data_IF_668599255323
#
_entry.id   IF_668599255323
#
_cell.length_a   1.000
_cell.length_b   1.000
_cell.length_c   1.000
_cell.angle_alpha   90.00
_cell.angle_beta   90.00
_cell.angle_gamma   90.00
#
_symmetry.space_group_name_H-M   'P 1'
#
loop_
_entity.id
_entity.type
_entity.pdbx_description
1 polymer ?
#
# COMPACT_ATOMS: atom_id res chain seq x y z
N UNK A 1 6.81 -9.00 4.91
CA UNK A 1 6.32 -9.62 5.21
C UNK A 1 5.56 -10.17 4.15
N UNK A 2 4.74 -11.25 3.60
CA UNK A 2 4.32 -12.00 2.58
C UNK A 2 2.55 -11.45 2.96
N UNK A 3 1.95 -10.83 1.97
CA UNK A 3 0.32 -10.91 2.20
C UNK A 3 -0.20 -11.52 0.45
N UNK A 4 -1.61 -11.81 0.56
CA UNK A 4 -2.23 -12.88 -0.74
C UNK A 4 -3.92 -12.04 -0.19
N UNK A 5 -4.04 -12.12 -1.74
CA UNK A 5 -5.06 -11.10 -2.29
C UNK A 5 -6.09 -12.61 -2.80
N UNK A 6 -7.62 -12.59 -2.35
CA UNK A 6 -8.42 -13.29 -2.93
C UNK A 6 -8.56 -13.67 -4.34
N UNK A 7 -8.11 -12.85 -5.14
CA UNK A 7 -7.34 -12.74 -7.08
C UNK A 7 -6.12 -13.49 -6.67
N UNK A 8 -5.62 -14.15 -6.16
CA UNK A 8 -4.72 -14.30 -6.36
C UNK A 8 -3.16 -14.22 -6.18
N UNK A 9 -3.07 -12.59 -6.18
CA UNK A 9 -1.99 -11.89 -6.15
C UNK A 9 -1.03 -11.98 -4.80
N UNK A 10 0.41 -12.33 -5.29
CA UNK A 10 0.65 -11.88 -4.04
C UNK A 10 1.98 -10.74 -3.78
N UNK A 11 1.50 -10.42 -2.86
CA UNK A 11 2.30 -9.07 -2.31
C UNK A 11 3.54 -9.39 -1.61
N UNK A 12 4.92 -8.75 -1.69
CA UNK A 12 5.80 -8.83 -1.03
C UNK A 12 6.57 -7.64 -0.82
N UNK A 13 6.50 -7.47 0.81
CA UNK A 13 6.44 -5.93 1.27
C UNK A 13 8.33 -5.56 1.83
N UNK A 14 8.45 -4.14 1.38
CA UNK A 14 9.83 -3.95 1.89
C UNK A 14 10.11 -3.09 2.58
N UNK A 15 9.25 -1.84 2.11
CA UNK A 15 9.41 -0.68 2.76
C UNK A 15 7.76 0.06 2.46
N UNK A 16 7.62 0.84 3.54
CA UNK A 16 5.98 1.55 3.33
C UNK A 16 5.71 2.66 4.20
N UNK A 17 4.49 3.93 4.05
CA UNK A 17 4.32 4.81 4.83
C UNK A 17 3.17 4.68 4.90
N UNK A 18 2.45 4.84 6.12
CA UNK A 18 0.84 4.95 6.67
C UNK A 18 1.00 6.49 6.83
N UNK A 19 -0.53 6.81 5.74
CA UNK A 19 -0.73 8.01 5.85
C UNK A 19 -1.81 8.45 6.72
N UNK A 20 -2.61 8.63 7.34
CA UNK A 20 -3.53 8.95 8.18
C UNK A 20 -5.27 9.11 7.12
N UNK A 21 -5.66 8.55 7.34
CA UNK A 21 -7.12 8.44 6.59
C UNK A 21 -8.07 9.48 6.65
N UNK A 22 -8.74 10.56 6.64
CA UNK A 22 -10.01 11.35 6.59
C UNK A 22 -11.40 10.52 6.63
N UNK A 23 -10.91 9.63 6.22
CA UNK A 23 -12.73 8.58 6.57
C UNK A 23 -13.67 8.11 7.77
N UNK A 24 -12.89 8.56 9.14
CA UNK A 24 -13.60 9.10 10.03
C UNK A 24 -12.68 9.80 10.48
N UNK A 25 -13.56 10.57 12.37
CA UNK A 25 -12.90 11.10 12.97
C UNK A 25 -12.12 10.61 14.52
N UNK A 26 -12.04 9.47 14.17
CA UNK A 26 -10.97 8.67 15.35
C UNK A 26 -9.67 8.51 14.92
N UNK A 27 -9.20 8.28 13.70
CA UNK A 27 -7.57 8.74 12.89
C UNK A 27 -7.10 7.15 13.25
N UNK A 28 -7.81 6.00 13.32
CA UNK A 28 -7.50 4.94 13.50
C UNK A 28 -7.39 4.02 11.89
N UNK A 29 -8.01 4.77 11.02
CA UNK A 29 -7.54 4.46 9.91
C UNK A 29 -6.96 5.09 8.85
N UNK A 30 -6.06 4.26 8.01
CA UNK A 30 -4.88 4.87 7.29
C UNK A 30 -4.65 4.29 6.12
N UNK A 31 -3.87 4.73 5.43
CA UNK A 31 -4.03 4.26 3.83
C UNK A 31 -2.07 3.64 4.26
N UNK A 32 -2.10 2.63 4.12
CA UNK A 32 -0.73 2.03 3.68
C UNK A 32 -0.39 1.62 2.64
N UNK A 33 0.23 2.49 2.45
CA UNK A 33 0.94 2.81 1.17
C UNK A 33 2.68 2.31 0.60
N UNK A 34 2.70 0.88 0.76
CA UNK A 34 3.94 0.13 0.81
C UNK A 34 4.43 0.00 -0.97
N UNK A 35 5.68 0.18 -0.66
CA UNK A 35 6.67 -0.38 -1.99
C UNK A 35 7.40 -2.13 -1.98
N UNK A 36 7.15 -2.52 -2.98
CA UNK A 36 7.80 -3.99 -2.52
C UNK A 36 7.49 -4.77 -4.07
N UNK A 37 7.53 -6.34 -4.02
CA UNK A 37 7.56 -7.03 -4.97
C UNK A 37 6.01 -7.38 -4.70
N UNK A 38 5.24 -7.72 -6.45
CA UNK A 38 4.18 -8.11 -6.53
C UNK A 38 4.39 -9.15 -7.66
N UNK A 39 3.33 -10.39 -7.46
CA UNK A 39 3.22 -11.37 -8.26
C UNK A 39 1.68 -11.57 -8.62
N UNK A 40 1.58 -11.19 -9.99
CA UNK A 40 0.52 -11.14 -10.25
C UNK A 40 -0.55 -12.36 -10.76
N UNK A 41 0.61 -13.55 -11.37
CA UNK A 41 0.23 -14.34 -11.20
C UNK A 41 0.46 -15.95 -10.72
N UNK A 42 1.38 -16.02 -9.71
CA UNK A 42 1.77 -16.48 -8.96
C UNK A 42 2.57 -17.55 -9.35
N UNK A 43 3.55 -17.40 -10.85
CA UNK A 43 4.48 -17.88 -11.57
C UNK A 43 5.96 -17.61 -10.70
N UNK A 44 5.84 -16.71 -10.14
CA UNK A 44 7.09 -16.33 -9.64
C UNK A 44 7.84 -15.12 -10.03
N UNK A 45 7.41 -14.45 -11.45
CA UNK A 45 7.56 -13.64 -11.71
C UNK A 45 6.94 -11.83 -11.41
N UNK A 46 7.89 -11.91 -10.39
CA UNK A 46 8.07 -10.80 -9.33
C UNK A 46 8.58 -9.42 -10.07
N UNK A 47 7.61 -8.69 -10.13
CA UNK A 47 7.91 -7.12 -10.42
C UNK A 47 7.40 -5.94 -9.31
N UNK A 48 8.72 -4.73 -8.95
CA UNK A 48 8.47 -3.74 -8.29
C UNK A 48 7.66 -2.97 -8.56
N UNK A 49 6.13 -2.60 -7.19
CA UNK A 49 5.35 -2.09 -7.04
C UNK A 49 5.07 -1.20 -6.26
N UNK A 50 4.59 0.24 -6.09
CA UNK A 50 3.87 0.51 -4.97
C UNK A 50 2.50 0.33 -4.99
N UNK A 51 1.64 -0.21 -3.78
CA UNK A 51 0.36 -0.21 -4.05
C UNK A 51 -0.04 0.44 -2.45
N UNK A 52 -1.70 0.61 -2.58
CA UNK A 52 -2.25 1.06 -1.63
C UNK A 52 -3.40 0.60 -0.98
N UNK A 53 -3.12 0.17 0.21
CA UNK A 53 -4.11 -0.45 0.76
C UNK A 53 -4.75 0.51 1.97
N UNK A 54 -5.88 -0.16 2.43
CA UNK A 54 -6.33 0.56 3.61
C UNK A 54 -6.51 -0.17 5.23
N UNK A 55 -6.02 0.30 6.24
CA UNK A 55 -5.13 -0.16 7.31
C UNK A 55 -6.24 0.16 8.46
N UNK A 56 -7.27 -1.04 8.92
CA UNK A 56 -7.83 -0.48 10.14
C UNK A 56 -7.37 -1.36 11.77
N UNK A 57 -7.45 -0.43 12.50
CA UNK A 57 -6.98 -0.98 14.02
C UNK A 57 -5.44 -2.00 14.26
N UNK A 58 -4.61 -1.42 13.15
CA UNK A 58 -3.49 -2.46 13.03
C UNK A 58 -3.34 -3.38 12.20
N UNK A 59 -4.37 -3.44 11.19
CA UNK A 59 -4.35 -4.63 10.57
C UNK A 59 -4.47 -3.82 8.98
N UNK A 60 -3.73 -4.23 7.97
CA UNK A 60 -3.57 -3.99 6.66
C UNK A 60 -4.77 -5.14 6.00
N UNK A 61 -6.21 -4.31 5.27
CA UNK A 61 -6.60 -5.17 4.29
C UNK A 61 -6.28 -4.98 2.80
N UNK A 62 -5.88 -6.39 2.92
CA UNK A 62 -5.48 -6.72 1.49
C UNK A 62 -6.47 -6.88 0.31
N UNK A 63 -7.77 -7.41 0.88
CA UNK A 63 -8.53 -8.16 -0.03
C UNK A 63 -9.10 -6.88 -0.80
N UNK A 64 -9.44 -5.48 -0.48
CA UNK A 64 -10.33 -4.83 -1.55
C UNK A 64 -8.82 -3.75 -1.53
N UNK A 65 -9.14 -2.95 -3.11
CA UNK A 65 -8.38 -2.02 -3.38
C UNK A 65 -8.89 -1.04 -2.29
N UNK A 66 -7.71 0.29 -1.64
CA UNK A 66 -7.79 1.36 -1.26
C UNK A 66 -8.89 2.53 -1.85
N UNK A 67 -10.17 3.17 -1.70
CA UNK A 67 -10.51 4.15 -2.10
C UNK A 67 -9.78 5.35 -1.59
N UNK A 68 -8.62 5.85 -2.43
CA UNK A 68 -8.29 7.09 -2.09
C UNK A 68 -9.57 8.43 -1.95
N UNK A 69 -9.85 8.95 -0.81
CA UNK A 69 -10.27 10.36 -0.59
C UNK A 69 -9.56 11.70 -1.59
N UNK A 70 -10.17 12.17 -2.11
CA UNK A 70 -9.58 13.32 -3.05
C UNK A 70 -8.90 14.62 -1.96
N UNK A 71 -9.32 14.61 -1.21
CA UNK A 71 -8.64 15.14 0.16
C UNK A 71 -7.70 14.71 0.52
N UNK A 72 -6.87 13.31 0.83
CA UNK A 72 -6.39 12.57 1.48
C UNK A 72 -5.37 12.11 -0.43
N UNK A 73 -5.46 12.71 -0.88
CA UNK A 73 -4.93 12.28 -2.64
C UNK A 73 -3.48 12.78 -2.49
N UNK A 74 -3.13 14.17 -2.32
CA UNK A 74 -2.05 15.04 -1.64
C UNK A 74 -1.08 13.77 -0.95
N UNK A 75 -1.63 13.87 -0.16
CA UNK A 75 -1.03 12.84 1.27
C UNK A 75 -0.28 11.94 1.16
N UNK A 76 -1.13 10.87 0.13
CA UNK A 76 -0.77 9.45 -0.57
C UNK A 76 0.18 9.80 -1.40
N UNK A 77 0.15 11.00 -2.55
CA UNK A 77 1.27 11.22 -3.75
C UNK A 77 2.16 11.54 -2.95
N UNK A 78 2.68 12.40 -1.75
CA UNK A 78 3.87 12.65 -1.31
C UNK A 78 4.12 10.94 -0.48
N UNK A 79 3.68 10.50 0.20
CA UNK A 79 3.94 9.03 0.58
C UNK A 79 4.69 8.54 -0.42
N UNK A 80 3.86 7.81 -1.80
CA UNK A 80 4.41 7.32 -3.09
C UNK A 80 5.85 8.17 -3.28
N UNK A 81 6.03 9.59 -3.57
CA UNK A 81 6.96 10.23 -3.60
C UNK A 81 8.04 9.87 -2.85
N UNK A 82 7.92 10.38 -1.79
CA UNK A 82 8.76 9.18 -0.81
C UNK A 82 9.53 8.35 -0.83
N UNK A 83 8.63 7.07 -0.59
CA UNK A 83 9.29 5.67 -1.10
C UNK A 83 9.63 4.91 -2.18
N UNK A 84 8.99 6.19 -3.27
CA UNK A 84 10.30 6.10 -4.52
C UNK A 84 11.47 6.70 -4.49
N UNK A 85 11.63 7.91 -3.50
CA UNK A 85 12.67 7.89 -3.69
C UNK A 85 13.32 6.94 -2.99
N UNK A 86 13.22 6.71 -1.59
CA UNK A 86 14.15 6.04 -0.72
C UNK A 86 14.41 4.59 -1.60
N UNK A 87 13.46 4.12 -2.41
CA UNK A 87 13.60 3.00 -3.30
C UNK A 87 14.27 2.85 -4.49
N UNK A 88 14.08 3.50 -5.42
CA UNK A 88 14.55 3.80 -6.70
C UNK A 88 16.16 4.97 -7.24
N UNK A 89 16.11 5.17 -6.07
CA UNK A 89 17.88 5.76 -5.87
C UNK A 89 18.61 4.42 -5.68
N UNK A 90 18.92 3.91 -7.26
CA UNK A 90 19.78 3.16 -7.75
C UNK A 90 21.48 3.05 -6.91
#
# INVERSE_FOLDING_TARGET
MERKLISGKVYKEIDFEEVQSSHNDQGDIFYHVFYGNVDWKRDGNEQKAICVFMKYNGKVNVITPANVLLKDMFKVEEAIARLKARNIVL
#
